data_IF_360373602463
#
_entry.id   IF_360373602463
#
_cell.length_a   1.000
_cell.length_b   1.000
_cell.length_c   1.000
_cell.angle_alpha   90.00
_cell.angle_beta   90.00
_cell.angle_gamma   90.00
#
_symmetry.space_group_name_H-M   'P 1'
#
loop_
_entity.id
_entity.type
_entity.pdbx_description
1 polymer ?
#
# COMPACT_ATOMS: atom_id res chain seq x y z
N UNK A 1 -48.43 89.52 -50.08
CA UNK A 1 -48.89 89.78 -49.09
C UNK A 1 -49.88 88.42 -48.09
N UNK A 2 -49.53 88.09 -47.56
CA UNK A 2 -49.07 87.90 -46.04
C UNK A 2 -49.37 86.73 -45.27
N UNK A 3 -48.83 86.08 -44.52
CA UNK A 3 -48.98 84.97 -43.43
C UNK A 3 -50.19 84.01 -43.54
N UNK A 4 -49.56 82.87 -43.35
CA UNK A 4 -48.33 81.54 -42.33
C UNK A 4 -49.57 81.23 -41.31
N UNK A 5 -49.30 79.85 -41.03
CA UNK A 5 -49.45 79.33 -39.32
C UNK A 5 -51.22 78.77 -39.57
N UNK A 6 -50.99 77.10 -38.67
CA UNK A 6 -49.87 76.30 -38.51
C UNK A 6 -51.44 74.83 -38.65
N UNK A 7 -50.55 73.84 -38.58
CA UNK A 7 -51.25 72.64 -38.13
C UNK A 7 -49.99 71.12 -38.80
N UNK A 8 -49.27 70.59 -37.41
CA UNK A 8 -48.86 69.64 -37.97
C UNK A 8 -49.21 68.42 -37.92
N UNK A 9 -49.12 67.47 -38.96
CA UNK A 9 -49.15 65.86 -38.96
C UNK A 9 -47.98 65.08 -38.24
N UNK A 10 -48.74 63.94 -37.72
CA UNK A 10 -48.07 63.16 -36.99
C UNK A 10 -47.57 62.26 -38.08
N UNK A 11 -46.35 61.86 -37.98
CA UNK A 11 -45.93 60.13 -38.94
C UNK A 11 -45.13 59.23 -38.00
N UNK A 12 -46.37 58.23 -37.76
CA UNK A 12 -45.90 56.92 -37.44
C UNK A 12 -44.52 56.17 -37.63
N UNK A 13 -43.47 56.43 -36.39
CA UNK A 13 -42.18 55.32 -36.88
C UNK A 13 -42.79 53.92 -36.77
N UNK A 14 -42.43 53.13 -37.59
CA UNK A 14 -42.26 51.73 -38.30
C UNK A 14 -41.15 50.95 -37.46
N UNK A 15 -41.06 50.95 -36.04
CA UNK A 15 -40.03 49.44 -35.46
C UNK A 15 -40.10 48.32 -36.50
N UNK A 16 -39.00 48.09 -36.81
CA UNK A 16 -38.76 46.90 -37.48
C UNK A 16 -37.90 46.55 -36.30
N UNK A 17 -38.70 45.27 -35.03
CA UNK A 17 -37.93 44.59 -34.34
C UNK A 17 -36.76 43.46 -35.55
N UNK A 18 -35.70 43.64 -35.67
CA UNK A 18 -34.93 42.85 -36.25
C UNK A 18 -35.16 41.70 -35.21
N UNK A 19 -36.07 40.24 -34.79
CA UNK A 19 -35.88 39.29 -34.18
C UNK A 19 -34.69 38.40 -34.87
N UNK A 20 -33.50 38.60 -33.93
CA UNK A 20 -31.95 38.04 -33.89
C UNK A 20 -32.83 36.45 -32.94
N UNK A 21 -32.72 35.61 -33.73
CA UNK A 21 -32.74 34.17 -33.24
C UNK A 21 -31.10 34.19 -32.56
N UNK A 22 -30.82 34.27 -31.29
CA UNK A 22 -30.16 33.44 -30.65
C UNK A 22 -30.56 32.50 -30.79
N UNK A 23 -29.51 31.77 -31.89
CA UNK A 23 -29.66 29.87 -31.59
C UNK A 23 -29.11 29.79 -29.99
N UNK A 24 -30.12 29.32 -29.21
CA UNK A 24 -30.16 29.15 -27.71
C UNK A 24 -28.98 27.32 -27.91
N UNK A 25 -27.79 27.74 -28.10
CA UNK A 25 -26.57 26.31 -27.76
C UNK A 25 -27.29 26.05 -26.37
N UNK A 26 -27.64 24.83 -26.73
CA UNK A 26 -27.65 23.52 -25.60
C UNK A 26 -25.92 23.77 -24.90
N UNK A 27 -25.72 24.33 -24.22
CA UNK A 27 -24.64 24.54 -23.25
C UNK A 27 -24.46 23.54 -22.59
N UNK A 28 -23.96 22.14 -22.66
CA UNK A 28 -24.01 20.77 -22.00
C UNK A 28 -23.87 21.55 -20.60
N UNK A 29 -23.89 20.71 -19.46
CA UNK A 29 -24.22 21.39 -18.22
C UNK A 29 -22.39 21.72 -17.73
N UNK A 30 -21.94 20.94 -18.61
CA UNK A 30 -19.93 21.14 -18.60
C UNK A 30 -19.52 22.19 -19.50
N UNK A 31 -20.11 22.53 -20.46
CA UNK A 31 -19.84 23.39 -21.43
C UNK A 31 -18.81 24.43 -21.23
N UNK A 32 -18.93 24.96 -20.12
CA UNK A 32 -17.91 26.07 -19.11
C UNK A 32 -16.60 25.66 -19.42
N UNK A 33 -16.56 24.24 -18.34
CA UNK A 33 -15.64 23.02 -17.73
C UNK A 33 -14.75 23.20 -19.19
N UNK A 34 -15.23 22.64 -20.29
CA UNK A 34 -14.40 22.29 -21.53
C UNK A 34 -13.64 23.34 -22.30
N UNK A 35 -14.97 24.11 -22.27
CA UNK A 35 -13.83 25.69 -22.83
C UNK A 35 -12.79 26.20 -22.14
N UNK A 36 -13.33 26.23 -21.00
CA UNK A 36 -11.99 26.75 -19.93
C UNK A 36 -10.86 25.74 -20.31
N UNK A 37 -11.18 24.56 -19.91
CA UNK A 37 -9.79 23.14 -20.51
C UNK A 37 -9.12 24.11 -21.41
N UNK A 38 -9.73 23.68 -22.81
CA UNK A 38 -9.82 24.09 -23.86
C UNK A 38 -8.43 24.99 -24.38
N UNK A 39 -9.59 26.27 -23.67
CA UNK A 39 -8.76 27.86 -24.05
C UNK A 39 -6.76 27.21 -22.77
N UNK A 40 -7.04 26.78 -21.80
CA UNK A 40 -5.85 26.54 -20.89
C UNK A 40 -4.89 25.82 -21.68
N UNK A 41 -5.16 24.68 -22.38
CA UNK A 41 -4.66 23.86 -22.91
C UNK A 41 -3.75 24.47 -24.58
N UNK A 42 -4.00 25.22 -25.13
CA UNK A 42 -4.17 26.10 -26.21
C UNK A 42 -2.69 27.23 -25.38
N UNK A 43 -2.83 27.87 -24.37
CA UNK A 43 -1.49 28.80 -23.91
C UNK A 43 -0.51 27.82 -23.54
N UNK A 44 -0.53 26.64 -22.74
CA UNK A 44 -0.08 25.51 -21.91
C UNK A 44 0.60 24.68 -22.48
N UNK A 45 0.06 23.96 -23.54
CA UNK A 45 0.58 23.01 -24.34
C UNK A 45 0.60 23.01 -25.91
N UNK A 46 1.10 24.25 -26.58
CA UNK A 46 0.82 24.64 -28.14
C UNK A 46 1.48 23.81 -28.68
N UNK A 47 1.11 22.82 -29.60
CA UNK A 47 1.05 21.87 -30.53
C UNK A 47 1.40 20.74 -30.24
N UNK A 48 0.69 20.36 -28.65
CA UNK A 48 0.14 18.90 -28.26
C UNK A 48 -0.85 18.42 -28.62
N UNK A 49 -1.42 17.03 -29.55
CA UNK A 49 -1.94 17.15 -30.08
C UNK A 49 -2.94 16.08 -28.87
N UNK A 50 -4.06 16.43 -28.58
CA UNK A 50 -5.07 15.04 -27.71
C UNK A 50 -5.02 13.42 -27.83
N UNK A 51 -4.69 13.44 -26.94
CA UNK A 51 -4.56 11.92 -26.88
C UNK A 51 -5.55 10.86 -26.05
N UNK A 52 -6.58 9.82 -26.46
CA UNK A 52 -7.60 8.86 -26.24
C UNK A 52 -8.98 10.20 -26.43
N UNK A 53 -9.62 9.94 -24.97
CA UNK A 53 -10.50 10.22 -25.10
C UNK A 53 -10.65 12.12 -24.49
N UNK A 54 -9.19 13.16 -24.49
CA UNK A 54 -9.16 14.22 -24.35
C UNK A 54 -8.05 14.39 -23.21
N UNK A 55 -6.91 13.67 -22.95
CA UNK A 55 -5.94 14.05 -22.08
C UNK A 55 -4.76 14.66 -23.05
N UNK A 56 -3.65 15.32 -22.46
CA UNK A 56 -2.50 15.75 -23.24
C UNK A 56 -1.32 15.12 -22.95
N UNK A 57 -0.71 14.91 -23.66
CA UNK A 57 0.61 13.97 -23.43
C UNK A 57 1.61 15.02 -23.27
N UNK A 58 2.01 15.37 -22.16
CA UNK A 58 3.41 16.82 -22.12
C UNK A 58 4.38 16.34 -22.16
N UNK A 59 4.87 15.56 -21.38
CA UNK A 59 6.46 14.68 -21.54
C UNK A 59 6.49 13.05 -21.57
N UNK A 60 7.27 12.46 -22.00
CA UNK A 60 7.01 11.12 -22.54
C UNK A 60 8.18 10.35 -22.43
N UNK A 61 8.73 9.32 -21.53
CA UNK A 61 9.66 7.99 -21.64
C UNK A 61 8.38 7.28 -21.87
N UNK A 62 8.72 6.19 -22.61
CA UNK A 62 7.88 5.03 -22.58
C UNK A 62 8.74 4.04 -21.85
N UNK A 63 9.63 4.10 -21.09
CA UNK A 63 10.50 3.22 -20.46
C UNK A 63 10.71 1.95 -21.61
N UNK A 64 11.81 0.94 -20.83
CA UNK A 64 12.19 0.02 -21.64
C UNK A 64 12.00 -1.58 -20.78
N UNK A 65 11.61 -1.77 -19.94
CA UNK A 65 10.93 -3.06 -19.49
C UNK A 65 9.32 -3.74 -19.65
N UNK A 66 8.94 -4.34 -18.94
CA UNK A 66 7.79 -5.22 -19.19
C UNK A 66 7.03 -4.12 -20.10
N UNK A 67 5.56 -4.34 -20.70
CA UNK A 67 4.64 -3.31 -21.04
C UNK A 67 3.70 -2.98 -19.70
N UNK A 68 3.44 -1.92 -19.40
CA UNK A 68 1.56 -1.95 -18.73
C UNK A 68 0.50 -3.07 -19.52
N UNK A 69 0.22 -2.78 -21.20
CA UNK A 69 -0.70 -3.29 -21.20
C UNK A 69 -1.98 -3.55 -20.82
N UNK A 70 -1.92 -5.18 -20.51
CA UNK A 70 -3.68 -5.23 -19.88
C UNK A 70 -3.37 -5.71 -18.82
N UNK A 71 -2.20 -5.24 -18.08
CA UNK A 71 -1.70 -5.45 -16.25
C UNK A 71 -3.22 -4.96 -15.45
N UNK A 72 -3.51 -5.70 -14.70
CA UNK A 72 -4.92 -5.45 -14.14
C UNK A 72 -4.28 -4.84 -12.49
N UNK A 73 -3.16 -4.42 -12.46
CA UNK A 73 -2.57 -3.55 -11.50
C UNK A 73 -1.25 -2.72 -12.12
N UNK A 74 -0.85 -1.24 -11.64
CA UNK A 74 0.54 -1.15 -11.39
C UNK A 74 1.08 -0.98 -10.28
N UNK A 75 1.98 -0.77 -10.41
CA UNK A 75 2.83 -0.01 -8.83
C UNK A 75 4.14 0.91 -9.66
N UNK A 76 3.24 2.27 -8.93
CA UNK A 76 3.97 3.22 -9.45
C UNK A 76 4.11 4.56 -8.33
N UNK A 77 4.79 5.35 -8.87
CA UNK A 77 5.12 6.79 -7.86
C UNK A 77 4.32 7.59 -8.88
N UNK A 78 4.08 8.58 -8.04
CA UNK A 78 3.50 9.96 -8.55
C UNK A 78 3.72 10.83 -8.01
N UNK A 79 3.09 12.11 -8.92
CA UNK A 79 2.61 13.73 -8.21
C UNK A 79 1.64 14.26 -9.03
N UNK A 80 0.74 14.78 -8.54
CA UNK A 80 -0.63 15.61 -8.99
C UNK A 80 -0.61 16.74 -8.56
N UNK A 81 -0.96 17.89 -9.27
CA UNK A 81 -0.92 18.85 -9.21
C UNK A 81 -2.09 19.84 -10.04
N UNK A 82 -2.30 21.08 -9.50
CA UNK A 82 -3.50 21.79 -10.11
C UNK A 82 -3.42 21.95 -11.90
N UNK A 83 -4.00 22.73 -12.33
CA UNK A 83 -3.60 23.86 -13.56
C UNK A 83 -2.67 24.79 -13.22
N UNK A 84 -2.77 25.61 -11.99
CA UNK A 84 -1.49 25.83 -11.52
C UNK A 84 -0.63 25.94 -10.93
N UNK A 85 -0.33 24.37 -10.91
CA UNK A 85 1.01 23.99 -10.31
C UNK A 85 1.01 23.58 -9.07
N UNK A 86 -0.06 23.67 -8.03
CA UNK A 86 -0.23 23.70 -6.71
C UNK A 86 -0.35 21.57 -6.87
N UNK A 87 0.66 21.33 -5.95
CA UNK A 87 0.89 19.86 -5.30
C UNK A 87 -0.45 19.02 -4.62
N UNK A 88 -1.12 18.76 -5.16
CA UNK A 88 -2.66 18.20 -4.41
C UNK A 88 -2.40 17.16 -4.08
N UNK A 89 -1.92 16.14 -4.47
CA UNK A 89 -1.15 14.58 -4.01
C UNK A 89 0.42 14.26 -4.45
N UNK A 90 0.69 13.17 -4.06
CA UNK A 90 2.42 12.95 -4.15
C UNK A 90 2.43 11.21 -3.30
N UNK A 91 3.22 10.56 -4.04
CA UNK A 91 4.06 9.44 -3.34
C UNK A 91 4.82 9.83 -2.38
N UNK A 92 5.82 10.33 -2.91
CA UNK A 92 7.38 10.77 -2.64
C UNK A 92 7.96 11.67 -1.79
N UNK A 93 9.20 10.99 -0.78
CA UNK A 93 9.52 11.72 0.27
C UNK A 93 10.13 13.31 0.13
N UNK A 94 10.45 12.67 -0.95
CA UNK A 94 11.60 14.45 -1.35
C UNK A 94 10.31 15.47 -1.25
N UNK A 95 8.80 14.85 -2.10
CA UNK A 95 8.16 15.99 -2.37
C UNK A 95 7.44 16.59 -0.90
N UNK A 96 7.00 15.62 0.04
CA UNK A 96 7.17 16.17 1.33
C UNK A 96 7.96 16.92 2.08
N UNK A 97 9.43 16.53 1.95
CA UNK A 97 9.95 17.45 2.50
C UNK A 97 9.91 19.13 1.70
N UNK A 98 10.15 19.07 0.54
CA UNK A 98 10.08 20.09 0.10
C UNK A 98 8.72 20.89 0.16
N UNK A 99 7.56 20.11 0.45
CA UNK A 99 6.13 20.79 0.99
C UNK A 99 6.63 21.26 2.60
N UNK A 100 7.18 21.09 3.18
CA UNK A 100 7.19 20.84 4.74
C UNK A 100 6.33 20.15 5.09
N UNK A 101 5.63 18.84 4.86
CA UNK A 101 4.43 17.84 5.22
C UNK A 101 5.73 16.78 5.78
N UNK A 102 6.30 16.47 5.44
CA UNK A 102 7.87 15.09 6.08
C UNK A 102 6.81 15.27 7.09
N UNK A 103 6.89 13.79 7.82
CA UNK A 103 6.21 13.43 9.20
C UNK A 103 7.01 12.32 9.37
N UNK A 104 8.11 12.71 10.13
CA UNK A 104 9.48 11.96 10.79
C UNK A 104 8.79 11.07 11.41
N UNK A 105 7.93 11.28 12.45
CA UNK A 105 7.07 10.49 13.30
C UNK A 105 6.05 9.41 13.58
N UNK A 106 5.23 9.48 12.63
CA UNK A 106 4.37 8.72 12.19
C UNK A 106 4.51 7.08 11.90
N UNK A 107 5.44 6.96 11.57
CA UNK A 107 6.15 5.78 10.48
C UNK A 107 5.36 5.80 9.37
N UNK A 108 4.78 6.68 8.71
CA UNK A 108 4.07 7.44 7.24
C UNK A 108 4.84 6.47 5.58
N UNK A 109 4.23 6.10 5.30
CA UNK A 109 5.12 5.34 3.93
C UNK A 109 5.14 6.61 2.90
N UNK A 110 6.01 6.83 2.41
CA UNK A 110 6.62 7.59 1.37
C UNK A 110 7.26 6.82 0.62
N UNK A 111 6.43 6.80 -0.86
CA UNK A 111 7.17 5.88 -2.07
C UNK A 111 6.47 5.29 -3.27
N UNK A 112 6.05 4.08 -3.74
CA UNK A 112 5.25 3.98 -5.14
C UNK A 112 4.56 2.68 -4.08
N UNK A 113 3.26 3.32 -5.00
CA UNK A 113 1.40 2.19 -4.38
C UNK A 113 1.21 1.54 -5.54
N UNK A 114 0.45 0.86 -5.69
CA UNK A 114 -0.19 -0.29 -5.98
C UNK A 114 -1.65 0.38 -6.41
N UNK A 115 -1.92 1.00 -7.89
CA UNK A 115 -3.18 0.71 -8.07
C UNK A 115 -3.93 0.19 -9.14
N UNK A 116 -5.23 -0.17 -8.56
CA UNK A 116 -6.09 -1.42 -8.93
C UNK A 116 -6.62 -0.75 -10.49
N UNK A 117 -6.18 -1.06 -11.94
CA UNK A 117 -6.54 -0.86 -12.99
C UNK A 117 -8.08 -1.13 -13.40
N UNK A 118 -8.87 -0.78 -12.38
CA UNK A 118 -10.61 -0.93 -13.11
C UNK A 118 -11.39 0.01 -12.73
N UNK A 119 -12.37 0.21 -13.72
CA UNK A 119 -13.20 1.14 -13.44
C UNK A 119 -13.90 0.92 -11.93
N UNK A 120 -14.55 1.67 -11.17
CA UNK A 120 -14.62 1.92 -9.95
C UNK A 120 -13.40 2.30 -8.46
N UNK A 121 -11.86 2.09 -9.69
CA UNK A 121 -10.86 1.77 -8.74
C UNK A 121 -9.95 3.13 -9.28
N UNK A 122 -10.14 3.41 -10.52
CA UNK A 122 -8.79 4.13 -11.31
C UNK A 122 -9.65 5.59 -12.24
N UNK A 123 -8.94 6.42 -12.31
CA UNK A 123 -9.65 7.51 -13.05
C UNK A 123 -9.59 7.02 -14.69
N UNK A 124 -10.45 7.13 -15.03
CA UNK A 124 -10.52 7.26 -17.16
C UNK A 124 -9.14 7.98 -17.53
N UNK A 125 -8.95 8.59 -17.24
CA UNK A 125 -7.58 9.66 -18.10
C UNK A 125 -6.67 8.74 -17.39
N UNK A 126 -6.29 9.02 -15.85
CA UNK A 126 -4.82 8.01 -15.72
C UNK A 126 -5.27 6.72 -16.54
N UNK A 127 -6.00 6.04 -16.48
CA UNK A 127 -6.09 5.02 -17.07
C UNK A 127 -5.43 5.17 -18.52
N UNK A 128 -6.34 5.94 -19.37
CA UNK A 128 -5.72 6.16 -20.72
C UNK A 128 -4.04 6.58 -20.63
N UNK A 129 -3.58 7.94 -20.03
CA UNK A 129 -2.56 7.89 -19.26
C UNK A 129 -1.35 6.84 -19.54
N UNK A 130 -1.58 6.10 -19.05
CA UNK A 130 -0.88 4.77 -18.56
C UNK A 130 -0.95 3.91 -19.76
N UNK A 131 -1.56 4.29 -20.66
CA UNK A 131 -1.39 3.35 -22.38
C UNK A 131 -0.15 3.26 -22.57
N UNK A 132 0.59 2.69 -23.37
CA UNK A 132 1.86 2.17 -24.01
C UNK A 132 2.93 2.48 -23.22
N UNK A 133 2.66 2.66 -21.97
CA UNK A 133 3.87 2.91 -20.73
C UNK A 133 4.74 1.49 -20.66
N UNK A 134 5.69 1.84 -20.06
CA UNK A 134 6.66 0.03 -19.68
C UNK A 134 7.37 0.51 -18.33
N UNK A 135 7.40 -0.33 -18.24
CA UNK A 135 8.32 -0.39 -16.84
C UNK A 135 9.62 0.78 -16.53
N UNK A 136 9.82 1.40 -15.90
CA UNK A 136 10.90 2.42 -16.01
C UNK A 136 10.45 3.41 -16.44
N UNK A 137 9.28 3.59 -17.16
CA UNK A 137 8.69 5.09 -18.15
C UNK A 137 8.06 5.77 -17.35
N UNK A 138 8.55 7.41 -17.15
CA UNK A 138 7.96 8.29 -16.57
C UNK A 138 7.11 9.30 -17.88
N UNK A 139 5.77 9.67 -17.43
CA UNK A 139 4.80 10.44 -18.60
C UNK A 139 4.01 11.33 -17.10
N UNK A 140 4.19 12.64 -18.35
CA UNK A 140 3.28 13.58 -17.51
C UNK A 140 2.07 14.05 -18.47
N UNK A 141 1.22 14.32 -17.66
CA UNK A 141 -0.36 14.57 -18.72
C UNK A 141 -0.66 15.56 -17.98
N UNK A 142 -1.80 15.96 -18.85
CA UNK A 142 -2.84 17.52 -18.50
C UNK A 142 -4.22 16.24 -18.51
N UNK A 143 -5.04 15.89 -17.60
CA UNK A 143 -6.18 15.02 -17.49
C UNK A 143 -7.38 16.02 -17.27
N UNK A 144 -8.44 16.48 -18.05
CA UNK A 144 -9.65 17.01 -18.17
C UNK A 144 -10.22 16.85 -16.52
N UNK A 145 -11.34 17.18 -16.10
CA UNK A 145 -11.88 17.07 -14.78
C UNK A 145 -13.12 16.14 -15.43
N UNK A 146 -13.20 15.77 -16.55
CA UNK A 146 -14.25 14.81 -16.88
C UNK A 146 -14.00 13.49 -16.72
N UNK A 147 -12.04 13.31 -17.70
CA UNK A 147 -12.05 12.07 -17.51
C UNK A 147 -11.09 11.75 -15.81
N UNK A 148 -11.03 12.78 -14.83
CA UNK A 148 -10.98 12.43 -13.62
C UNK A 148 -12.64 11.74 -13.09
N UNK A 149 -12.66 10.91 -13.29
CA UNK A 149 -13.80 9.81 -12.95
C UNK A 149 -13.48 8.55 -13.00
N UNK A 150 -13.90 7.94 -12.07
CA UNK A 150 -13.30 6.57 -11.61
C UNK A 150 -14.71 5.21 -12.57
N UNK A 151 -15.67 5.80 -12.91
CA UNK A 151 -16.46 4.71 -13.94
C UNK A 151 -15.73 5.55 -15.42
N UNK A 152 -15.91 4.54 -16.08
CA UNK A 152 -15.12 4.37 -17.39
C UNK A 152 -15.89 4.03 -18.51
N UNK A 153 -15.66 5.22 -19.30
CA UNK A 153 -16.73 5.52 -20.41
C UNK A 153 -16.77 5.54 -21.84
N UNK A 154 -17.51 4.77 -22.63
CA UNK A 154 -16.70 4.34 -24.42
C UNK A 154 -16.52 6.03 -25.07
N UNK A 155 -16.57 6.80 -24.46
CA UNK A 155 -16.79 8.96 -25.23
C UNK A 155 -16.00 9.65 -24.59
N UNK A 156 -15.62 10.49 -25.38
CA UNK A 156 -15.56 11.82 -24.67
C UNK A 156 -16.42 12.39 -23.91
N UNK A 157 -17.69 12.38 -25.34
CA UNK A 157 -18.86 12.74 -24.84
C UNK A 157 -19.59 12.32 -23.38
N UNK A 158 -19.50 10.62 -23.16
CA UNK A 158 -20.14 10.14 -22.13
C UNK A 158 -20.05 10.87 -20.89
N UNK A 159 -18.07 10.97 -20.80
CA UNK A 159 -17.07 11.59 -19.75
C UNK A 159 -17.95 12.79 -19.96
N UNK A 160 -18.04 13.89 -20.87
CA UNK A 160 -18.62 14.92 -20.93
C UNK A 160 -20.51 15.12 -19.67
N UNK A 161 -20.72 14.51 -20.46
CA UNK A 161 -22.43 14.33 -19.43
C UNK A 161 -22.72 13.42 -18.31
N UNK A 162 -21.40 13.12 -18.02
CA UNK A 162 -21.48 12.66 -16.44
C UNK A 162 -20.05 13.35 -15.84
N UNK A 163 -19.46 14.68 -16.28
CA UNK A 163 -18.10 15.24 -15.36
C UNK A 163 -18.31 15.78 -14.08
N UNK A 164 -17.95 15.36 -13.52
CA UNK A 164 -17.49 15.47 -11.48
C UNK A 164 -16.45 16.18 -11.49
N UNK A 165 -15.48 15.58 -11.94
CA UNK A 165 -14.00 15.97 -11.41
C UNK A 165 -13.48 17.51 -12.11
N UNK A 166 -11.97 17.57 -11.20
CA UNK A 166 -11.60 19.09 -11.46
C UNK A 166 -10.32 18.58 -12.44
N UNK A 167 -9.79 19.60 -13.22
CA UNK A 167 -8.64 19.15 -13.89
C UNK A 167 -7.73 18.74 -13.16
N UNK A 168 -6.61 17.76 -13.71
CA UNK A 168 -5.44 17.24 -13.00
C UNK A 168 -4.21 17.18 -13.23
N UNK A 169 -2.96 17.44 -13.16
CA UNK A 169 -1.96 17.17 -14.05
C UNK A 169 -1.10 16.25 -13.04
N UNK A 170 -1.18 15.24 -13.88
CA UNK A 170 -0.17 13.71 -13.05
C UNK A 170 1.08 13.92 -14.05
N UNK A 171 2.23 13.71 -13.07
CA UNK A 171 3.53 13.13 -13.52
C UNK A 171 3.72 11.51 -13.11
N UNK A 172 3.53 10.58 -13.72
CA UNK A 172 3.85 8.82 -13.15
C UNK A 172 4.97 8.50 -13.54
N UNK A 173 5.44 7.66 -12.51
CA UNK A 173 6.76 6.67 -13.12
C UNK A 173 6.57 4.97 -12.76
N UNK A 174 6.46 4.12 -13.93
CA UNK A 174 6.05 2.99 -13.46
C UNK A 174 7.02 2.35 -13.29
N UNK A 175 6.66 1.77 -11.66
CA UNK A 175 7.51 0.62 -11.29
C UNK A 175 7.97 -0.44 -11.56
N UNK A 176 6.63 -1.12 -11.76
CA UNK A 176 6.43 -2.41 -12.13
C UNK A 176 4.74 -2.18 -12.47
N UNK A 177 4.16 -3.04 -13.97
CA UNK A 177 3.45 -3.92 -14.69
C UNK A 177 2.77 -5.03 -14.16
N UNK A 178 1.70 -5.13 -13.12
CA UNK A 178 1.23 -6.49 -12.16
C UNK A 178 0.01 -6.83 -12.82
N UNK A 179 -0.08 -7.81 -13.79
CA UNK A 179 -0.95 -8.64 -14.24
C UNK A 179 -1.54 -9.74 -13.10
N UNK A 180 -0.94 -10.48 -12.03
CA UNK A 180 -1.55 -10.78 -11.39
C UNK A 180 -1.07 -10.47 -9.51
N UNK A 181 -1.29 -9.90 -8.75
CA UNK A 181 -0.84 -9.10 -7.87
C UNK A 181 -0.62 -10.48 -6.71
N UNK A 182 -1.24 -11.61 -6.36
CA UNK A 182 -0.93 -12.49 -5.46
C UNK A 182 0.68 -12.63 -6.02
N UNK A 183 1.07 -13.37 -7.36
CA UNK A 183 1.86 -14.08 -7.92
C UNK A 183 3.38 -13.06 -7.77
N UNK A 184 3.22 -11.35 -7.80
CA UNK A 184 4.30 -10.46 -7.59
C UNK A 184 4.52 -10.00 -6.33
N UNK A 185 3.72 -9.97 -5.56
CA UNK A 185 3.98 -10.31 -4.03
C UNK A 185 4.78 -11.63 -3.90
N UNK A 186 4.52 -12.61 -4.42
CA UNK A 186 5.60 -13.83 -3.81
C UNK A 186 6.43 -13.75 -4.42
N UNK A 187 6.77 -13.06 -5.82
CA UNK A 187 8.03 -12.95 -6.44
C UNK A 187 8.84 -11.85 -5.64
N UNK A 188 7.83 -10.77 -5.19
CA UNK A 188 9.26 -9.89 -4.65
C UNK A 188 9.25 -10.33 -2.54
N UNK A 189 8.47 -11.08 -2.60
CA UNK A 189 9.10 -11.62 -1.03
C UNK A 189 10.10 -12.18 -1.47
N UNK A 190 10.52 -13.54 -2.66
CA UNK A 190 11.52 -14.31 -3.05
C UNK A 190 12.93 -13.33 -3.59
N UNK A 191 12.83 -12.58 -4.21
CA UNK A 191 13.67 -11.14 -4.69
C UNK A 191 14.12 -10.66 -3.39
N UNK A 192 13.69 -10.66 -1.90
CA UNK A 192 13.65 -9.81 -0.86
C UNK A 192 14.59 -10.72 -0.13
N UNK A 193 14.24 -12.16 -0.38
CA UNK A 193 15.02 -13.07 0.21
C UNK A 193 16.13 -13.79 -0.29
N UNK A 194 16.45 -13.75 -1.72
CA UNK A 194 17.67 -13.84 -2.37
C UNK A 194 18.41 -12.28 -2.53
N UNK A 195 17.86 -11.62 -2.09
CA UNK A 195 18.68 -9.94 -1.65
C UNK A 195 19.29 -9.72 -0.99
N UNK A 196 19.31 -10.90 0.00
CA UNK A 196 20.77 -10.90 1.34
C UNK A 196 20.06 -9.89 2.46
N UNK A 197 18.82 -9.73 2.70
CA UNK A 197 18.81 -9.01 4.02
C UNK A 197 19.37 -8.95 4.99
N UNK A 198 19.96 -7.90 5.45
CA UNK A 198 20.60 -8.39 7.26
C UNK A 198 19.82 -7.09 7.91
N UNK A 199 19.41 -7.71 8.72
CA UNK A 199 18.90 -7.41 9.93
C UNK A 199 20.14 -6.98 10.87
N UNK A 200 19.73 -5.85 11.94
CA UNK A 200 20.96 -4.80 12.38
C UNK A 200 20.23 -4.86 13.99
N UNK A 201 18.99 -5.48 14.01
CA UNK A 201 18.33 -4.54 15.34
C UNK A 201 17.92 -5.85 16.30
N UNK A 202 18.06 -7.26 16.09
CA UNK A 202 18.06 -8.11 16.35
C UNK A 202 19.16 -9.56 16.35
N UNK A 203 20.70 -8.95 16.72
CA UNK A 203 21.71 -9.47 16.34
C UNK A 203 22.05 -9.34 14.68
N UNK A 204 23.38 -9.86 14.83
CA UNK A 204 23.30 -9.94 13.20
C UNK A 204 23.37 -11.08 11.99
N UNK A 205 21.89 -10.93 11.55
CA UNK A 205 20.89 -11.99 10.57
C UNK A 205 21.78 -11.53 9.10
N UNK A 206 22.22 -12.39 8.50
CA UNK A 206 22.03 -12.17 7.02
C UNK A 206 21.30 -13.42 6.78
N UNK A 207 20.17 -12.70 5.61
CA UNK A 207 19.08 -13.83 5.56
C UNK A 207 19.90 -14.69 4.41
N UNK A 208 20.08 -14.26 3.66
CA UNK A 208 21.11 -14.99 2.21
C UNK A 208 21.40 -15.76 2.45
N UNK A 209 22.56 -15.43 3.22
CA UNK A 209 23.55 -16.33 3.85
C UNK A 209 22.76 -17.93 4.96
N UNK A 210 21.76 -17.14 5.68
CA UNK A 210 21.07 -18.33 6.41
C UNK A 210 20.24 -19.48 5.45
N UNK A 211 19.68 -18.96 4.23
CA UNK A 211 18.98 -19.07 3.43
C UNK A 211 20.03 -20.50 2.91
N UNK A 212 21.13 -20.07 1.94
CA UNK A 212 21.82 -20.87 1.23
C UNK A 212 22.72 -21.97 1.77
N UNK A 213 22.80 -21.58 3.49
CA UNK A 213 23.59 -22.44 4.35
C UNK A 213 22.49 -23.24 4.92
N UNK A 214 21.08 -23.13 4.96
CA UNK A 214 20.16 -24.31 5.69
C UNK A 214 19.36 -24.87 4.28
N UNK A 215 19.87 -24.65 2.95
CA UNK A 215 18.79 -25.29 1.93
C UNK A 215 17.23 -24.95 1.85
N UNK A 216 17.13 -23.43 2.64
CA UNK A 216 15.73 -23.45 2.97
C UNK A 216 15.36 -22.94 1.78
N UNK A 217 14.75 -23.84 0.54
CA UNK A 217 13.98 -23.48 -0.45
C UNK A 217 12.38 -23.20 0.11
N UNK A 218 11.95 -21.65 0.21
CA UNK A 218 10.87 -20.86 0.23
C UNK A 218 9.76 -21.54 0.98
N UNK A 219 9.48 -22.04 1.77
CA UNK A 219 8.49 -22.75 2.44
C UNK A 219 7.27 -22.59 1.70
N UNK A 220 7.27 -23.52 0.64
CA UNK A 220 5.68 -24.27 -0.54
C UNK A 220 4.82 -25.01 0.40
N UNK A 221 4.93 -25.03 1.94
CA UNK A 221 4.42 -26.35 2.45
C UNK A 221 3.60 -26.34 2.57
N UNK A 222 2.44 -26.70 1.79
CA UNK A 222 1.02 -27.29 1.64
C UNK A 222 0.07 -25.83 1.15
N UNK A 223 -0.83 -26.38 0.64
CA UNK A 223 -1.80 -25.11 -0.10
C UNK A 223 -2.23 -24.22 0.77
N UNK A 224 -2.05 -24.65 2.13
CA UNK A 224 -3.28 -23.99 2.85
C UNK A 224 -1.99 -22.25 3.47
N UNK A 225 -0.87 -22.57 3.34
CA UNK A 225 0.25 -21.32 3.58
C UNK A 225 1.02 -21.02 2.50
N UNK A 226 0.73 -20.79 1.42
CA UNK A 226 0.89 -20.49 0.16
C UNK A 226 1.42 -18.92 0.18
N UNK A 227 2.28 -18.67 0.24
CA UNK A 227 3.19 -17.01 0.73
C UNK A 227 3.33 -16.78 1.79
N UNK A 228 3.06 -17.53 2.98
CA UNK A 228 3.60 -17.53 4.06
C UNK A 228 5.42 -18.16 4.15
N UNK A 229 6.09 -17.62 4.78
CA UNK A 229 7.66 -18.16 5.17
C UNK A 229 8.10 -17.78 6.60
N UNK A 230 8.84 -19.07 7.03
CA UNK A 230 8.84 -19.12 7.99
C UNK A 230 10.89 -19.62 8.55
N UNK A 231 11.39 -18.59 9.03
CA UNK A 231 12.71 -18.95 9.43
C UNK A 231 12.97 -18.91 11.08
N UNK A 232 13.49 -20.01 11.59
CA UNK A 232 13.72 -20.46 12.66
C UNK A 232 15.10 -19.69 13.16
N UNK A 233 15.24 -19.14 14.10
CA UNK A 233 16.72 -18.48 14.27
C UNK A 233 17.50 -18.84 15.14
N UNK A 234 16.86 -19.00 16.28
CA UNK A 234 17.56 -19.92 17.15
C UNK A 234 16.60 -20.42 18.09
N UNK A 235 17.44 -21.72 18.44
CA UNK A 235 16.37 -22.81 19.24
C UNK A 235 16.02 -22.56 20.73
N UNK A 236 15.16 -22.05 21.18
CA UNK A 236 15.62 -21.87 22.44
C UNK A 236 15.68 -23.29 23.59
N UNK A 237 16.12 -23.21 24.68
CA UNK A 237 15.99 -24.13 25.48
C UNK A 237 15.12 -24.44 26.05
N UNK A 238 15.15 -25.92 26.31
CA UNK A 238 13.84 -26.58 27.61
C UNK A 238 13.69 -25.89 28.70
N UNK A 239 12.91 -25.47 29.06
CA UNK A 239 12.29 -25.07 30.48
C UNK A 239 12.78 -26.56 31.04
N UNK A 240 13.98 -26.70 32.26
CA UNK A 240 14.38 -27.90 32.83
C UNK A 240 12.91 -28.85 34.06
N UNK A 241 12.14 -29.40 33.71
CA UNK A 241 11.21 -30.36 34.05
C UNK A 241 11.90 -30.37 35.88
N UNK A 242 12.44 -29.75 36.46
CA UNK A 242 12.66 -29.79 37.93
C UNK A 242 12.01 -30.14 38.70
N UNK A 243 11.12 -31.41 38.44
CA UNK A 243 10.34 -32.17 39.31
C UNK A 243 9.99 -33.72 38.80
N UNK A 244 11.18 -34.59 39.29
CA UNK A 244 10.86 -35.66 39.43
C UNK A 244 12.35 -36.70 39.94
N UNK A 245 12.43 -36.30 41.26
CA UNK A 245 12.82 -37.57 41.74
C UNK A 245 12.41 -38.94 41.11
N UNK A 246 12.92 -39.67 40.53
CA UNK A 246 12.91 -41.24 40.56
C UNK A 246 14.32 -41.86 40.01
N UNK A 247 14.81 -42.96 40.46
CA UNK A 247 15.60 -43.55 40.15
C UNK A 247 15.82 -44.74 39.59
N UNK A 248 15.91 -45.06 38.62
CA UNK A 248 15.67 -46.76 37.70
C UNK A 248 16.22 -46.51 36.37
N UNK A 249 17.55 -47.12 36.55
CA UNK A 249 17.66 -47.88 34.82
C UNK A 249 17.84 -47.52 33.72
N UNK A 250 19.00 -47.96 32.86
CA UNK A 250 19.36 -47.26 32.26
C UNK A 250 19.37 -47.91 31.09
N UNK A 251 18.77 -47.24 29.52
CA UNK A 251 18.02 -47.50 28.11
C UNK A 251 18.57 -46.94 27.12
N UNK A 252 19.45 -47.36 26.48
CA UNK A 252 19.27 -47.00 25.10
C UNK A 252 19.27 -45.53 24.22
N UNK A 253 20.49 -44.82 24.44
CA UNK A 253 19.73 -43.50 23.60
C UNK A 253 19.36 -43.27 21.98
N UNK A 254 18.28 -43.57 21.43
CA UNK A 254 18.03 -43.44 20.28
C UNK A 254 16.62 -43.09 19.67
N UNK A 255 15.69 -42.33 20.26
CA UNK A 255 14.73 -41.70 20.17
C UNK A 255 14.54 -40.05 19.80
N UNK A 256 14.10 -40.87 18.30
CA UNK A 256 14.08 -39.25 17.88
C UNK A 256 13.01 -38.30 17.99
N UNK A 257 13.27 -37.25 18.89
CA UNK A 257 12.15 -36.67 19.10
C UNK A 257 11.45 -35.79 18.07
N UNK A 258 10.62 -36.38 17.67
CA UNK A 258 9.12 -35.44 16.89
C UNK A 258 9.19 -33.68 17.23
N UNK A 259 9.77 -32.71 16.54
CA UNK A 259 9.50 -31.92 16.71
C UNK A 259 8.46 -31.22 15.95
N UNK A 260 7.58 -31.82 15.39
CA UNK A 260 6.49 -31.59 14.86
C UNK A 260 5.32 -31.15 15.99
N UNK A 261 5.61 -31.31 16.80
CA UNK A 261 4.56 -31.87 18.03
C UNK A 261 4.86 -30.91 19.35
N UNK A 262 5.65 -30.24 19.19
CA UNK A 262 6.09 -29.38 20.81
C UNK A 262 5.77 -27.95 20.65
N UNK A 263 4.62 -27.67 20.46
CA UNK A 263 4.19 -26.43 21.12
C UNK A 263 4.09 -25.56 22.29
N UNK A 264 4.28 -24.38 22.81
CA UNK A 264 4.53 -23.82 23.67
C UNK A 264 4.17 -24.66 25.20
N UNK A 265 3.08 -25.02 25.16
CA UNK A 265 2.43 -25.67 26.17
C UNK A 265 1.49 -27.29 25.54
N UNK A 266 1.81 -28.02 25.48
CA UNK A 266 2.03 -29.26 25.25
C UNK A 266 1.10 -29.52 26.71
N UNK A 267 -0.96 -29.11 26.90
CA UNK A 267 -1.87 -29.81 28.03
C UNK A 267 -1.07 -29.54 28.99
N UNK A 268 -0.23 -28.26 29.21
CA UNK A 268 0.30 -28.58 31.20
C UNK A 268 -0.91 -28.27 31.87
N UNK A 269 -1.02 -28.10 33.18
CA UNK A 269 -1.91 -27.84 34.49
C UNK A 269 -1.98 -26.84 34.79
N UNK A 270 -0.88 -25.60 34.06
CA UNK A 270 -1.09 -24.66 34.26
C UNK A 270 -1.73 -23.76 33.72
N UNK A 271 -2.73 -22.70 34.51
CA UNK A 271 -3.86 -22.40 34.05
C UNK A 271 -3.39 -21.15 33.74
N UNK A 272 -2.02 -20.46 33.17
CA UNK A 272 -1.78 -19.93 32.59
C UNK A 272 -0.52 -19.96 31.23
N UNK A 273 -1.11 -19.32 30.37
CA UNK A 273 -1.21 -19.92 29.22
C UNK A 273 -0.15 -18.47 28.66
N UNK A 274 -0.02 -17.54 29.29
CA UNK A 274 0.49 -16.57 28.37
C UNK A 274 2.26 -16.75 28.05
N UNK A 275 2.72 -16.06 27.00
CA UNK A 275 4.05 -16.12 26.81
C UNK A 275 4.35 -14.74 26.60
N UNK A 276 5.47 -14.07 26.63
CA UNK A 276 6.04 -12.75 26.36
C UNK A 276 6.86 -12.52 25.13
N UNK A 277 6.40 -11.65 24.30
CA UNK A 277 7.38 -11.43 22.86
C UNK A 277 7.87 -9.85 23.02
N UNK A 278 9.14 -10.08 22.30
CA UNK A 278 9.79 -8.50 21.58
C UNK A 278 9.43 -8.50 20.33
N UNK A 279 9.01 -7.50 19.84
CA UNK A 279 8.89 -8.16 18.66
C UNK A 279 9.40 -6.65 17.32
N UNK A 280 10.11 -6.52 16.08
CA UNK A 280 9.74 -5.71 15.28
C UNK A 280 8.67 -5.88 13.24
N UNK A 281 7.90 -5.37 13.42
CA UNK A 281 6.84 -5.14 12.35
C UNK A 281 7.74 -4.52 10.87
N UNK A 282 8.16 -4.51 9.21
CA UNK A 282 8.60 -4.39 8.36
C UNK A 282 8.19 -4.69 7.37
N UNK A 283 7.86 -3.13 6.23
CA UNK A 283 8.25 -3.56 5.32
C UNK A 283 8.91 -4.42 4.20
N UNK A 284 8.75 -4.84 3.01
CA UNK A 284 10.31 -5.11 2.25
C UNK A 284 11.12 -4.26 1.65
N UNK A 285 11.19 -3.43 1.82
CA UNK A 285 11.69 -2.03 2.12
C UNK A 285 12.73 -1.53 2.85
N UNK A 286 12.06 -2.38 4.22
CA UNK A 286 13.09 -2.70 5.24
C UNK A 286 12.75 -1.45 6.57
N UNK A 287 11.90 -0.63 6.03
CA UNK A 287 11.14 0.52 6.99
C UNK A 287 9.78 -0.22 8.20
N UNK A 288 10.78 -0.12 9.49
CA UNK A 288 9.88 -0.35 10.39
C UNK A 288 8.77 -0.04 10.57
N UNK A 289 7.56 -0.54 10.71
CA UNK A 289 6.15 -0.29 10.92
C UNK A 289 5.61 0.13 12.43
N UNK A 290 6.00 -0.81 12.91
CA UNK A 290 5.86 -1.41 14.58
C UNK A 290 6.58 -1.88 15.07
N UNK A 291 6.85 -1.86 16.36
CA UNK A 291 7.69 -2.58 17.57
C UNK A 291 7.42 -2.15 18.99
N UNK A 292 7.77 -2.89 19.95
CA UNK A 292 7.86 -2.98 21.06
C UNK A 292 9.14 -2.89 21.81
N UNK A 293 10.17 -2.18 20.83
CA UNK A 293 11.74 -2.28 21.42
C UNK A 293 11.28 -0.89 21.66
N UNK A 294 12.08 -0.28 22.64
CA UNK A 294 12.13 1.04 22.33
C UNK A 294 13.74 1.62 21.64
N UNK A 295 14.78 0.78 21.61
CA UNK A 295 15.79 1.40 20.54
C UNK A 295 15.50 1.24 19.34
N UNK A 296 14.58 0.32 19.08
CA UNK A 296 14.20 0.11 17.39
C UNK A 296 13.26 0.65 17.14
N UNK A 297 12.19 1.80 18.00
CA UNK A 297 11.63 2.49 17.87
C UNK A 297 12.45 3.99 17.72
N UNK A 298 13.01 3.82 18.49
CA UNK A 298 14.12 5.32 18.63
C UNK A 298 14.71 4.99 17.15
N UNK A 299 15.44 4.08 16.75
CA UNK A 299 16.48 4.13 15.78
C UNK A 299 15.37 4.67 14.38
N UNK A 300 13.93 4.31 14.42
CA UNK A 300 13.10 4.85 13.71
C UNK A 300 12.21 5.56 13.56
N UNK A 301 12.69 6.41 14.32
CA UNK A 301 11.66 7.99 14.47
C UNK A 301 10.19 7.08 15.08
N UNK A 302 9.82 6.03 15.63
CA UNK A 302 8.60 5.68 16.02
C UNK A 302 8.29 5.71 17.37
N UNK A 303 6.84 6.53 17.59
CA UNK A 303 6.49 7.48 19.10
C UNK A 303 5.28 6.55 19.55
N UNK A 304 5.00 6.79 21.09
CA UNK A 304 3.62 6.04 21.41
C UNK A 304 3.60 4.59 21.77
N UNK A 305 4.76 3.70 22.17
CA UNK A 305 4.62 2.56 22.65
C UNK A 305 5.06 2.83 24.09
N UNK A 306 4.15 1.76 25.04
CA UNK A 306 4.63 1.49 26.16
C UNK A 306 6.28 1.10 26.75
N UNK A 307 6.61 0.63 24.73
CA UNK A 307 8.23 -0.45 25.38
C UNK A 307 8.59 -1.80 25.79
N UNK A 308 7.37 -2.21 26.47
CA UNK A 308 7.72 -3.57 27.66
C UNK A 308 7.35 -4.71 26.55
N UNK A 309 7.96 -6.17 26.39
CA UNK A 309 7.56 -7.04 26.25
C UNK A 309 6.24 -7.53 26.02
N UNK A 310 5.53 -7.69 24.72
CA UNK A 310 4.34 -8.01 24.71
C UNK A 310 3.63 -9.22 25.07
N UNK A 311 2.69 -9.33 25.63
CA UNK A 311 1.85 -10.82 26.50
C UNK A 311 1.32 -11.09 25.04
N UNK A 312 1.47 -12.67 24.97
CA UNK A 312 0.23 -13.51 24.36
C UNK A 312 -0.59 -14.59 25.13
N UNK A 313 -1.88 -14.67 24.74
CA UNK A 313 -2.33 -15.49 25.46
C UNK A 313 -2.57 -16.57 24.31
N UNK A 314 -2.17 -17.83 24.63
CA UNK A 314 -1.91 -18.79 24.29
C UNK A 314 -3.02 -19.89 23.70
N UNK A 315 -3.76 -20.65 22.94
CA UNK A 315 -4.93 -21.10 22.55
C UNK A 315 -4.25 -22.54 21.71
N UNK A 316 -5.65 -23.63 21.23
CA UNK A 316 -5.15 -24.61 20.61
C UNK A 316 -5.10 -24.44 18.89
N UNK A 317 -5.10 -23.19 18.88
CA UNK A 317 -4.86 -22.90 17.01
C UNK A 317 -4.27 -21.35 16.70
N UNK A 318 -3.51 -21.17 16.02
CA UNK A 318 -2.68 -19.47 15.39
C UNK A 318 -3.74 -19.08 15.51
N UNK A 319 -5.11 -19.61 14.90
CA UNK A 319 -6.57 -18.14 14.99
C UNK A 319 -6.78 -17.91 15.77
N UNK A 320 -6.82 -18.47 17.03
CA UNK A 320 -7.46 -17.90 18.49
C UNK A 320 -6.29 -17.23 19.30
N UNK A 321 -5.37 -17.37 18.80
CA UNK A 321 -4.55 -16.12 20.27
C UNK A 321 -4.62 -14.66 19.99
N UNK A 322 -4.13 -14.23 21.20
CA UNK A 322 -4.76 -13.18 21.33
C UNK A 322 -3.68 -12.17 22.21
N UNK A 323 -3.24 -11.11 21.88
CA UNK A 323 -2.29 -10.21 22.04
C UNK A 323 -2.73 -9.58 23.09
N UNK A 324 -1.96 -9.30 23.90
CA UNK A 324 -2.32 -8.36 25.34
C UNK A 324 -3.44 -9.16 26.28
N UNK A 325 -3.39 -8.70 27.60
CA UNK A 325 -3.88 -9.59 28.45
C UNK A 325 -5.99 -9.02 28.55
N UNK A 326 -5.78 -7.87 27.83
CA UNK A 326 -7.32 -7.49 27.82
C UNK A 326 -8.41 -7.35 27.13
N UNK A 327 -8.35 -8.29 25.92
CA UNK A 327 -8.84 -8.71 25.16
C UNK A 327 -9.56 -10.38 25.16
N UNK A 328 -10.61 -10.40 24.86
CA UNK A 328 -11.02 -11.76 24.76
C UNK A 328 -11.47 -12.50 23.34
N UNK A 329 -11.27 -11.91 22.78
CA UNK A 329 -11.73 -12.66 20.84
C UNK A 329 -9.78 -12.45 20.39
N UNK A 330 -9.82 -13.36 19.15
CA UNK A 330 -8.40 -13.04 18.49
C UNK A 330 -8.37 -11.58 17.60
N UNK A 331 -7.13 -10.65 17.85
CA UNK A 331 -6.99 -9.56 17.37
C UNK A 331 -5.64 -9.65 16.83
N UNK A 332 -4.96 -9.77 15.83
CA UNK A 332 -4.03 -9.88 15.22
C UNK A 332 -3.92 -10.83 13.93
N UNK A 333 -3.06 -9.95 12.71
CA UNK A 333 -3.35 -10.49 11.45
C UNK A 333 -2.33 -11.77 11.56
N UNK A 334 -3.49 -12.42 10.68
CA UNK A 334 -3.51 -13.80 10.50
C UNK A 334 -1.87 -14.30 10.22
N UNK A 335 -0.93 -13.88 9.27
CA UNK A 335 0.83 -13.94 9.39
C UNK A 335 1.59 -14.09 9.93
N UNK A 336 1.52 -12.88 11.52
CA UNK A 336 1.32 -12.94 12.79
C UNK A 336 1.39 -13.82 13.91
N UNK A 337 0.34 -14.06 14.02
CA UNK A 337 -0.22 -15.67 14.49
C UNK A 337 0.35 -16.77 14.03
N UNK A 338 0.27 -16.83 12.51
CA UNK A 338 1.35 -18.11 11.87
C UNK A 338 2.39 -17.79 12.10
N UNK A 339 3.42 -17.06 12.22
CA UNK A 339 4.81 -16.71 12.81
C UNK A 339 4.81 -17.53 14.45
N UNK A 340 4.34 -16.69 15.48
CA UNK A 340 3.76 -17.51 16.46
C UNK A 340 4.00 -18.93 16.65
N UNK A 341 2.83 -19.21 16.21
CA UNK A 341 2.30 -20.80 16.55
C UNK A 341 3.66 -21.86 16.12
N UNK A 342 4.33 -21.13 15.07
CA UNK A 342 5.47 -22.11 14.84
C UNK A 342 6.96 -21.57 15.31
N UNK A 343 7.22 -21.07 16.34
CA UNK A 343 8.18 -20.81 17.08
C UNK A 343 8.32 -21.87 18.41
N UNK A 344 9.16 -22.19 18.54
CA UNK A 344 9.40 -23.09 20.03
C UNK A 344 9.94 -22.09 20.98
N UNK A 345 9.45 -22.61 22.51
CA UNK A 345 10.22 -21.76 24.01
C UNK A 345 11.36 -21.51 23.51
N UNK A 346 11.44 -19.58 23.90
CA UNK A 346 12.41 -19.18 23.83
C UNK A 346 13.24 -18.92 22.68
N UNK A 347 12.60 -19.31 21.52
CA UNK A 347 13.28 -19.47 20.14
C UNK A 347 12.79 -17.78 19.52
N UNK A 348 13.35 -17.36 18.47
CA UNK A 348 13.41 -16.02 18.01
C UNK A 348 13.24 -16.68 16.12
N UNK A 349 12.43 -16.10 15.86
CA UNK A 349 11.83 -16.48 14.55
C UNK A 349 11.61 -15.25 13.44
N UNK A 350 11.58 -15.21 12.35
CA UNK A 350 11.16 -14.60 10.96
C UNK A 350 9.68 -14.75 10.69
N UNK A 351 8.70 -14.09 10.49
CA UNK A 351 7.61 -14.74 9.48
C UNK A 351 7.71 -13.44 8.29
N UNK A 352 7.53 -14.17 7.17
CA UNK A 352 7.42 -13.25 6.18
C UNK A 352 6.18 -13.85 5.49
N UNK A 353 4.94 -12.68 4.93
CA UNK A 353 3.94 -13.13 4.38
C UNK A 353 3.64 -12.22 3.34
N UNK A 354 3.03 -13.21 2.49
CA UNK A 354 1.71 -11.37 1.42
C UNK A 354 0.65 -10.84 2.18
N UNK A 355 0.13 -10.07 1.65
CA UNK A 355 -0.64 -9.02 2.14
C UNK A 355 -1.89 -9.59 2.42
N UNK A 356 -2.46 -11.21 1.95
CA UNK A 356 -3.64 -11.44 2.40
C UNK A 356 -3.28 -12.18 4.05
N UNK A 357 -2.45 -12.64 4.63
CA UNK A 357 -1.85 -12.78 5.82
C UNK A 357 -1.53 -11.27 6.42
N UNK A 358 -1.58 -10.59 6.24
CA UNK A 358 -1.75 -8.98 6.84
C UNK A 358 -2.98 -7.97 6.08
N UNK A 359 -2.65 -6.92 6.09
CA UNK A 359 -4.03 -6.00 5.84
C UNK A 359 -4.46 -6.39 4.18
N UNK A 360 -4.19 -7.23 3.84
CA UNK A 360 -4.41 -7.10 2.14
C UNK A 360 -4.50 -5.70 1.13
N UNK A 361 -5.94 -5.64 0.87
CA UNK A 361 -5.84 -4.37 -0.58
C UNK A 361 -6.06 -3.34 0.27
N UNK A 362 -6.86 -3.31 1.21
CA UNK A 362 -7.06 -2.19 2.42
C UNK A 362 -5.84 -1.11 2.48
N UNK A 363 -4.50 -2.32 3.23
CA UNK A 363 -3.40 -1.53 4.07
C UNK A 363 -3.41 -1.27 4.93
N UNK A 364 -3.20 -0.38 6.05
CA UNK A 364 -3.42 0.38 7.18
C UNK A 364 -2.72 1.26 7.33
N UNK A 365 -3.78 2.31 7.41
CA UNK A 365 -3.39 4.20 7.53
C UNK A 365 -2.80 4.39 6.45
N UNK A 366 -1.72 5.53 7.09
CA UNK A 366 -1.07 6.35 6.29
C UNK A 366 0.66 4.91 6.44
N UNK A 367 0.81 3.82 7.21
CA UNK A 367 2.05 3.53 7.41
C UNK A 367 2.36 2.44 6.32
N UNK A 368 1.11 1.50 6.29
CA UNK A 368 1.24 0.42 5.58
C UNK A 368 0.86 0.41 3.91
N UNK A 369 0.67 0.49 3.18
CA UNK A 369 0.44 0.21 1.66
C UNK A 369 -0.34 -0.60 1.13
N UNK A 370 -1.57 -0.75 0.13
CA UNK A 370 -2.49 -1.57 -0.19
C UNK A 370 -1.98 -2.80 -0.28
N UNK A 371 -1.59 -3.61 -0.41
CA UNK A 371 -1.54 -5.33 -1.09
C UNK A 371 0.77 -5.11 -0.84
N UNK A 372 1.36 -4.98 0.84
CA UNK A 372 1.97 -4.98 1.04
C UNK A 372 2.58 -5.76 1.65
N UNK A 373 3.45 -6.93 1.27
CA UNK A 373 3.88 -7.95 2.32
C UNK A 373 4.21 -7.61 3.45
N UNK A 374 4.74 -8.26 4.16
CA UNK A 374 5.20 -8.01 6.12
C UNK A 374 5.97 -9.14 6.21
N UNK A 375 7.39 -8.36 7.11
CA UNK A 375 8.20 -9.16 7.55
C UNK A 375 8.12 -8.57 9.02
N UNK A 376 7.85 -9.65 10.34
CA UNK A 376 7.96 -9.76 11.51
C UNK A 376 9.14 -10.43 12.31
N UNK A 377 9.90 -10.14 12.85
CA UNK A 377 10.92 -10.65 13.61
C UNK A 377 10.37 -10.55 15.25
N UNK A 378 10.78 -11.77 16.00
CA UNK A 378 9.90 -12.14 17.28
C UNK A 378 10.99 -13.17 17.60
N UNK A 379 10.87 -12.36 18.91
CA UNK A 379 11.92 -13.08 20.31
C UNK A 379 10.77 -13.36 21.23
N UNK A 380 11.27 -14.73 21.81
CA UNK A 380 10.15 -15.15 22.64
C UNK A 380 11.19 -14.73 23.84
N UNK A 381 10.39 -14.34 25.30
CA UNK A 381 11.25 -13.30 26.35
C UNK A 381 10.41 -13.95 27.46
N UNK A 382 11.30 -14.00 28.56
CA UNK A 382 11.03 -14.11 30.00
C UNK A 382 9.61 -13.12 30.07
N UNK A 383 8.81 -13.67 31.08
CA UNK A 383 8.10 -12.53 31.98
C UNK A 383 8.49 -11.58 32.60
N UNK A 384 8.11 -9.81 32.25
CA UNK A 384 8.94 -8.66 32.80
C UNK A 384 9.08 -9.44 34.05
N UNK A 385 7.36 -9.46 34.72
CA UNK A 385 7.36 -9.48 36.70
C UNK A 385 8.42 -10.67 37.09
N UNK A 386 9.46 -11.63 35.99
CA UNK A 386 9.70 -12.18 37.11
C UNK A 386 11.23 -11.89 37.02
N UNK A 387 11.63 -10.47 37.05
CA UNK A 387 12.72 -10.34 37.15
C UNK A 387 13.11 -9.34 38.41
N UNK A 388 11.75 -9.01 38.77
CA UNK A 388 11.98 -8.06 40.19
C UNK A 388 12.48 -8.98 41.53
#
# INVERSE_FOLDING_TARGET
MGNILRAAGLAAIVFILASGCAKERDIPSNGDAKFFFDSWIQLNCPGIEPYGSGIYIMDDDEGTGEAVADSQFVYLSYVATDLEGTITDYTEESTARMLGEYDETSGRYYGPRIWTRASGFMYGGVNEMLTGMRQGGTRKAVIPGWLMSNTWYGSEQEYLDNASGTNSIYTVTVVDPIQNITQWQIDSIGRFLAGGYRSHDFGYLDLGTYIEKNGITSAKDSSDMYGFYFIEIEHGQELNNDDSSDSGDGGDTSDGYDWEDSHFFTTSDSNDTTIYINYVGRLLNGKVFDTNIKRVADDNNLSGGDYTPMAIQWADSYSELIMGTSDSTPNMITGFAMTLWRMHPFGKAIGIFYSNYGYGYSGSGNTIPAYSPLMFEIEVVENPDDND
#
